data_IF_086152898052
#
_entry.id   IF_086152898052
#
_cell.length_a   1.000
_cell.length_b   1.000
_cell.length_c   1.000
_cell.angle_alpha   90.00
_cell.angle_beta   90.00
_cell.angle_gamma   90.00
#
_symmetry.space_group_name_H-M   'P 1'
#
loop_
_entity.id
_entity.type
_entity.pdbx_description
1 polymer ?
#
# COMPACT_ATOMS: atom_id res chain seq x y z
N UNK A 1 2.93 8.17 -9.36
CA UNK A 1 3.73 7.35 -8.70
C UNK A 1 3.95 8.17 -7.43
N UNK A 2 3.37 7.86 -6.58
CA UNK A 2 3.10 7.75 -4.82
C UNK A 2 4.06 7.40 -4.32
N UNK A 3 4.67 7.54 -2.54
CA UNK A 3 5.33 6.91 -1.79
C UNK A 3 5.13 5.74 -1.57
N UNK A 4 3.82 5.35 -1.47
CA UNK A 4 3.15 3.74 -1.51
C UNK A 4 3.31 3.06 -2.81
N UNK A 5 3.39 3.81 -3.86
CA UNK A 5 3.42 3.27 -5.50
C UNK A 5 4.67 2.84 -5.69
N UNK A 6 5.88 3.65 -5.26
CA UNK A 6 7.14 3.02 -6.03
C UNK A 6 7.91 2.42 -4.61
N UNK A 7 7.36 2.20 -3.63
CA UNK A 7 8.28 1.31 -2.55
C UNK A 7 7.67 0.03 -3.08
N UNK A 8 6.27 -0.38 -3.11
CA UNK A 8 5.93 -1.13 -3.56
C UNK A 8 5.93 -1.86 -5.06
N UNK A 9 6.69 -0.83 -5.88
CA UNK A 9 6.94 -1.27 -7.26
C UNK A 9 8.34 -2.00 -7.03
N UNK A 10 9.08 -1.17 -6.62
CA UNK A 10 10.93 -1.56 -5.78
C UNK A 10 10.50 -2.96 -5.24
N UNK A 11 9.81 -3.19 -4.42
CA UNK A 11 9.70 -4.58 -3.29
C UNK A 11 9.52 -5.54 -4.33
N UNK A 12 8.11 -5.54 -5.41
CA UNK A 12 7.56 -6.05 -5.83
C UNK A 12 8.67 -6.84 -7.26
N UNK A 13 9.33 -5.97 -7.49
CA UNK A 13 10.47 -5.98 -8.84
C UNK A 13 11.39 -7.10 -7.67
N UNK A 14 12.25 -7.56 -6.75
CA UNK A 14 12.77 -7.87 -6.27
C UNK A 14 12.09 -9.36 -6.28
N UNK A 15 10.92 -9.53 -5.90
CA UNK A 15 10.12 -11.06 -6.55
C UNK A 15 10.35 -11.47 -7.71
N UNK A 16 11.20 -11.32 -8.72
CA UNK A 16 10.89 -11.51 -10.14
C UNK A 16 9.53 -10.94 -10.74
N UNK A 17 9.29 -10.41 -10.35
CA UNK A 17 8.13 -9.73 -10.70
C UNK A 17 8.05 -8.53 -11.89
N UNK A 18 7.65 -8.54 -12.86
CA UNK A 18 8.03 -7.24 -14.19
C UNK A 18 7.12 -6.62 -13.78
N UNK A 19 7.06 -5.56 -13.74
CA UNK A 19 6.36 -3.91 -12.91
C UNK A 19 6.26 -2.93 -13.77
N UNK A 20 5.15 -2.37 -14.45
CA UNK A 20 4.87 -1.23 -15.30
C UNK A 20 4.22 -0.09 -13.69
N UNK A 21 5.23 0.90 -13.85
CA UNK A 21 4.50 2.15 -13.35
C UNK A 21 3.70 2.94 -13.84
N UNK A 22 2.45 3.27 -14.17
CA UNK A 22 1.90 4.07 -14.34
C UNK A 22 1.54 5.38 -13.90
N UNK A 23 1.53 6.68 -14.31
CA UNK A 23 1.10 8.01 -13.73
C UNK A 23 0.96 8.72 -14.78
N UNK A 24 0.11 9.60 -14.88
CA UNK A 24 -0.44 10.02 -15.88
C UNK A 24 0.14 11.17 -16.11
N UNK A 25 1.02 12.02 -15.22
CA UNK A 25 2.36 12.64 -15.10
C UNK A 25 3.26 12.45 -16.11
N UNK A 26 3.50 12.70 -17.35
CA UNK A 26 5.06 12.54 -17.71
C UNK A 26 5.88 13.08 -17.20
N UNK A 27 6.03 13.67 -17.16
CA UNK A 27 7.38 14.89 -16.79
C UNK A 27 8.02 14.10 -15.39
N UNK A 28 6.80 13.71 -14.38
CA UNK A 28 7.39 13.46 -13.27
C UNK A 28 7.98 11.61 -13.21
N UNK A 29 7.11 11.14 -14.02
CA UNK A 29 7.95 10.04 -15.08
C UNK A 29 9.05 9.63 -15.44
N UNK A 30 9.60 11.00 -16.17
CA UNK A 30 10.66 11.40 -16.54
C UNK A 30 12.11 11.80 -14.93
N UNK A 31 11.40 12.07 -14.33
CA UNK A 31 12.39 12.68 -13.17
C UNK A 31 12.60 11.24 -12.24
N UNK A 32 11.91 10.40 -12.19
CA UNK A 32 11.68 9.06 -11.65
C UNK A 32 12.51 8.85 -12.28
N UNK A 33 12.86 8.44 -13.63
CA UNK A 33 14.02 7.57 -14.46
C UNK A 33 15.39 8.04 -14.12
N UNK A 34 15.15 9.50 -13.85
CA UNK A 34 16.28 10.13 -13.88
C UNK A 34 16.99 9.75 -12.03
N UNK A 35 16.14 9.23 -11.50
CA UNK A 35 16.60 8.96 -9.82
C UNK A 35 16.42 10.14 -9.38
N UNK A 36 15.79 10.99 -9.52
CA UNK A 36 15.04 12.42 -9.17
C UNK A 36 12.99 12.29 -7.95
N UNK A 37 13.29 11.58 -7.44
CA UNK A 37 12.62 10.82 -6.37
C UNK A 37 11.66 12.33 -5.82
N UNK A 38 10.75 12.47 -5.54
CA UNK A 38 9.47 12.81 -5.15
C UNK A 38 9.70 12.86 -3.46
N UNK A 39 9.98 12.37 -2.83
CA UNK A 39 10.45 11.83 -1.60
C UNK A 39 11.87 11.28 -1.18
N UNK A 40 12.38 11.24 -0.27
CA UNK A 40 13.92 10.16 0.41
C UNK A 40 13.19 9.61 1.56
N UNK A 41 13.54 8.14 0.76
CA UNK A 41 13.26 6.80 1.65
C UNK A 41 14.50 5.93 1.25
N UNK A 42 15.01 5.55 2.14
CA UNK A 42 16.38 4.78 2.19
C UNK A 42 16.53 3.32 1.44
N UNK A 43 17.51 3.02 0.63
CA UNK A 43 17.23 2.01 -0.19
C UNK A 43 16.14 2.02 -1.85
N UNK A 44 15.59 3.07 -1.81
CA UNK A 44 14.79 2.82 -2.84
C UNK A 44 15.35 2.91 -4.08
N UNK A 45 15.83 4.17 -4.33
CA UNK A 45 16.83 5.00 -5.52
C UNK A 45 17.56 3.39 -5.93
N UNK A 46 18.38 2.73 -5.07
CA UNK A 46 19.05 1.87 -5.49
C UNK A 46 18.73 0.99 -5.81
N UNK A 47 17.13 0.12 -5.22
CA UNK A 47 16.50 -1.05 -5.70
C UNK A 47 15.65 -0.36 -7.22
N UNK A 48 15.60 0.36 -7.42
CA UNK A 48 14.56 0.91 -8.87
C UNK A 48 15.94 1.07 -10.12
N UNK A 49 17.29 1.54 -9.75
CA UNK A 49 18.16 1.21 -10.61
C UNK A 49 18.86 -0.02 -10.69
N UNK A 50 19.27 -1.19 -9.56
CA UNK A 50 18.84 -2.31 -9.34
C UNK A 50 18.04 -3.61 -10.47
N UNK A 51 16.88 -3.01 -10.27
CA UNK A 51 15.60 -3.61 -10.93
C UNK A 51 15.50 -2.89 -12.46
N UNK A 52 15.49 -1.92 -12.87
CA UNK A 52 15.91 -1.03 -14.00
C UNK A 52 14.88 -1.86 -15.34
N UNK A 53 15.26 -3.26 -15.64
CA UNK A 53 15.53 -3.97 -16.38
C UNK A 53 13.71 -4.51 -16.26
N UNK A 54 13.54 -4.72 -14.87
CA UNK A 54 11.92 -4.71 -14.48
C UNK A 54 10.94 -4.17 -14.38
N UNK A 55 11.46 -2.59 -14.51
CA UNK A 55 10.68 -1.40 -13.94
C UNK A 55 10.61 -0.90 -15.27
N UNK A 56 9.30 -1.04 -15.95
CA UNK A 56 8.58 0.18 -16.62
C UNK A 56 8.10 1.41 -16.62
N UNK A 57 8.22 2.25 -17.00
CA UNK A 57 7.45 3.76 -16.95
C UNK A 57 6.53 3.95 -17.78
N UNK A 58 5.26 3.92 -17.56
CA UNK A 58 4.23 4.65 -19.03
C UNK A 58 3.16 5.73 -17.93
N UNK A 59 2.67 6.66 -18.95
CA UNK A 59 1.85 7.63 -19.07
C UNK A 59 0.67 6.89 -19.84
N UNK A 60 0.73 6.24 -20.84
CA UNK A 60 -0.41 5.76 -21.54
C UNK A 60 -1.38 4.42 -21.09
N UNK A 61 -2.36 5.25 -20.95
CA UNK A 61 -2.92 3.73 -20.24
C UNK A 61 -3.30 2.82 -20.66
N UNK A 62 -3.72 2.66 -22.02
CA UNK A 62 -3.57 1.36 -22.75
C UNK A 62 -2.63 0.49 -22.17
N UNK A 63 -1.66 0.72 -21.79
CA UNK A 63 -0.55 0.15 -21.20
C UNK A 63 -0.99 -1.34 -19.92
N UNK A 64 -1.99 -0.91 -19.30
CA UNK A 64 -2.88 -1.63 -18.40
C UNK A 64 -3.46 -2.51 -19.16
N UNK A 65 -3.15 -2.84 -20.42
CA UNK A 65 -4.08 -4.32 -20.69
C UNK A 65 -2.85 -5.35 -20.60
N UNK A 66 -1.72 -4.97 -20.25
CA UNK A 66 -0.92 -6.43 -19.99
C UNK A 66 -0.26 -6.52 -18.84
N UNK A 67 -1.45 -6.18 -17.96
CA UNK A 67 -1.10 -6.23 -16.83
C UNK A 67 -1.78 -7.75 -16.08
N UNK A 68 -1.42 -8.37 -15.54
CA UNK A 68 -2.33 -9.49 -14.87
C UNK A 68 -2.77 -9.10 -13.77
N UNK A 69 -2.15 -8.05 -13.03
CA UNK A 69 -2.40 -7.85 -11.55
C UNK A 69 -2.04 -6.12 -11.95
N UNK A 70 -2.91 -5.46 -10.89
CA UNK A 70 -2.92 -4.25 -11.03
C UNK A 70 -3.45 -3.49 -9.46
N UNK A 71 -2.28 -2.62 -9.48
CA UNK A 71 -2.36 -2.23 -7.79
C UNK A 71 -2.51 -0.70 -8.02
N UNK A 72 -3.71 -0.51 -7.05
CA UNK A 72 -4.17 1.40 -6.79
C UNK A 72 -3.35 1.62 -5.83
N UNK A 73 -2.66 2.48 -6.07
CA UNK A 73 -1.73 2.86 -4.76
C UNK A 73 -1.36 4.40 -4.69
N UNK A 74 -2.86 5.16 -4.25
CA UNK A 74 -2.65 6.37 -3.95
C UNK A 74 -2.32 6.73 -2.30
N UNK A 75 -1.55 7.84 -2.32
CA UNK A 75 -1.69 8.28 -0.91
C UNK A 75 -2.94 9.48 -0.84
N UNK A 76 -3.71 8.72 0.22
CA UNK A 76 -4.99 9.91 0.47
C UNK A 76 -4.40 10.60 2.03
N UNK A 77 -4.79 12.12 0.63
CA UNK A 77 -4.93 13.18 2.07
C UNK A 77 -6.32 13.29 2.81
N UNK A 78 -6.06 13.45 3.93
CA UNK A 78 -7.28 14.21 4.78
C UNK A 78 -6.83 15.50 5.48
N UNK A 79 -8.22 16.15 5.04
CA UNK A 79 -7.83 17.59 5.53
C UNK A 79 -8.06 17.41 7.04
N UNK A 80 -8.04 18.78 7.57
CA UNK A 80 -7.98 19.20 8.91
C UNK A 80 -9.06 18.44 10.19
N UNK A 81 -10.34 18.01 9.38
CA UNK A 81 -11.66 17.74 9.56
C UNK A 81 -11.24 15.65 9.79
N UNK A 82 -10.47 15.50 9.59
CA UNK A 82 -9.98 13.99 9.22
C UNK A 82 -10.92 13.44 8.25
N UNK A 83 -11.54 13.81 6.90
CA UNK A 83 -12.01 13.85 5.85
C UNK A 83 -10.93 13.41 5.09
N UNK A 84 -10.79 11.99 4.25
CA UNK A 84 -10.17 11.61 3.35
C UNK A 84 -10.59 12.10 2.18
N UNK A 85 -9.69 12.69 1.19
CA UNK A 85 -9.89 13.17 -0.14
C UNK A 85 -9.98 11.83 -1.00
N UNK A 86 -10.84 11.22 -1.78
CA UNK A 86 -11.00 9.64 -2.52
C UNK A 86 -10.89 10.43 -3.74
N UNK A 87 -11.13 11.75 -4.37
CA UNK A 87 -10.92 11.51 -5.62
C UNK A 87 -10.22 10.86 -6.12
N UNK A 88 -9.20 11.13 -6.22
CA UNK A 88 -8.00 10.09 -7.50
C UNK A 88 -7.90 8.74 -7.27
N UNK A 89 -8.38 7.90 -5.73
CA UNK A 89 -8.56 7.01 -5.67
C UNK A 89 -9.84 6.31 -7.06
N UNK A 90 -10.74 6.94 -6.77
CA UNK A 90 -11.96 7.07 -7.42
C UNK A 90 -11.98 7.15 -9.18
N UNK A 91 -10.87 7.79 -9.42
CA UNK A 91 -10.33 8.33 -10.99
C UNK A 91 -9.39 6.91 -11.68
N UNK A 92 -8.87 6.87 -10.04
CA UNK A 92 -8.35 5.28 -10.96
C UNK A 92 -8.99 4.27 -11.20
N UNK A 93 -9.69 4.09 -10.09
CA UNK A 93 -10.79 2.82 -10.43
C UNK A 93 -11.44 2.81 -11.66
N UNK A 94 -11.90 4.16 -12.18
CA UNK A 94 -12.52 4.50 -12.78
C UNK A 94 -11.74 4.02 -14.43
N UNK A 95 -10.03 4.58 -14.52
CA UNK A 95 -9.25 4.45 -15.34
C UNK A 95 -8.82 3.00 -15.68
N UNK A 96 -9.02 1.97 -14.32
CA UNK A 96 -8.32 0.99 -14.39
C UNK A 96 -9.24 0.11 -14.88
N UNK A 97 -11.02 0.52 -14.89
CA UNK A 97 -11.72 -0.15 -15.25
C UNK A 97 -12.11 -0.26 -16.83
N UNK A 98 -11.50 0.88 -17.17
CA UNK A 98 -11.60 1.50 -18.72
C UNK A 98 -10.29 0.52 -19.30
N UNK A 99 -9.51 0.61 -18.89
CA UNK A 99 -8.22 0.04 -19.57
C UNK A 99 -7.54 -1.08 -19.28
N UNK A 100 -7.69 -1.88 -18.49
CA UNK A 100 -7.19 -3.01 -17.74
C UNK A 100 -7.78 -4.49 -18.35
N UNK A 101 -7.54 -5.25 -19.02
CA UNK A 101 -7.97 -6.39 -19.11
C UNK A 101 -8.87 -7.12 -17.87
N UNK A 102 -9.99 -7.43 -18.73
CA UNK A 102 -11.23 -8.28 -17.83
C UNK A 102 -10.92 -9.32 -16.91
N UNK A 103 -9.94 -9.69 -17.57
CA UNK A 103 -9.16 -10.77 -16.54
C UNK A 103 -8.13 -10.01 -15.37
N UNK A 104 -8.05 -9.38 -15.82
CA UNK A 104 -6.81 -8.65 -14.53
C UNK A 104 -7.10 -8.80 -13.51
N UNK A 105 -6.43 -8.72 -11.97
CA UNK A 105 -6.53 -8.77 -10.53
C UNK A 105 -6.78 -7.03 -10.30
N UNK A 106 -7.73 -6.57 -9.78
CA UNK A 106 -7.21 -5.26 -9.10
C UNK A 106 -7.11 -5.57 -7.97
N UNK A 107 -5.94 -5.07 -7.31
CA UNK A 107 -5.57 -4.57 -5.70
C UNK A 107 -5.35 -3.24 -5.84
N UNK A 108 -6.56 -2.94 -4.02
CA UNK A 108 -6.56 -2.02 -3.65
C UNK A 108 -5.79 -1.81 -2.50
N UNK A 109 -4.53 -0.59 -2.05
CA UNK A 109 -3.66 -0.48 -1.49
C UNK A 109 -4.21 0.82 -0.40
N UNK A 110 -4.75 1.64 -1.10
CA UNK A 110 -4.82 2.74 -0.81
C UNK A 110 -5.38 3.21 0.56
N UNK A 111 -5.40 3.88 1.66
CA UNK A 111 -5.98 3.94 2.99
C UNK A 111 -7.56 4.59 2.15
N UNK A 112 -8.56 3.63 2.98
CA UNK A 112 -10.26 3.82 2.63
C UNK A 112 -10.95 3.57 3.90
N UNK A 113 -12.05 4.08 3.52
CA UNK A 113 -13.25 4.13 4.96
C UNK A 113 -13.73 2.33 4.50
N UNK A 114 -14.44 1.63 5.67
CA UNK A 114 -15.02 0.71 5.98
C UNK A 114 -16.46 0.93 4.63
N UNK A 115 -16.40 -0.30 4.05
CA UNK A 115 -17.75 -0.65 2.91
C UNK A 115 -16.95 0.14 1.71
N UNK A 116 -16.07 0.83 1.27
CA UNK A 116 -15.69 1.31 -0.03
C UNK A 116 -15.22 0.62 -1.42
N UNK A 117 -14.37 -0.36 -0.72
CA UNK A 117 -14.10 -1.36 -1.81
C UNK A 117 -15.78 -1.97 -2.63
N UNK A 118 -16.24 -2.53 -1.56
CA UNK A 118 -17.65 -3.19 -1.84
C UNK A 118 -18.75 -2.17 -2.77
N UNK A 119 -18.72 -0.91 -2.48
CA UNK A 119 -19.26 0.28 -3.27
C UNK A 119 -18.99 0.53 -4.38
N UNK A 120 -17.23 0.41 -5.06
CA UNK A 120 -16.48 1.38 -5.58
C UNK A 120 -16.14 0.61 -7.21
N UNK A 121 -16.68 -0.87 -6.98
CA UNK A 121 -16.13 -1.92 -8.19
C UNK A 121 -17.12 -3.02 -8.17
N UNK A 122 -17.43 -3.27 -9.90
CA UNK A 122 -18.27 -3.83 -10.17
C UNK A 122 -18.49 -5.18 -10.19
N UNK A 123 -16.87 -5.90 -10.97
CA UNK A 123 -16.22 -7.24 -10.35
C UNK A 123 -15.85 -7.23 -9.46
N UNK A 124 -16.41 -7.97 -8.36
CA UNK A 124 -15.39 -8.16 -7.07
C UNK A 124 -14.78 -9.44 -6.75
N UNK A 125 -15.19 -10.34 -7.51
CA UNK A 125 -14.41 -11.78 -7.43
C UNK A 125 -12.94 -11.77 -7.75
N UNK A 126 -12.59 -10.49 -8.66
CA UNK A 126 -11.10 -10.42 -8.92
C UNK A 126 -10.78 -9.02 -8.54
N UNK A 127 -11.34 -8.47 -7.43
CA UNK A 127 -10.82 -7.36 -6.70
C UNK A 127 -10.65 -8.51 -5.32
N UNK A 128 -9.39 -7.13 -4.84
CA UNK A 128 -8.56 -7.60 -3.73
C UNK A 128 -8.51 -5.95 -2.99
N UNK A 129 -8.68 -5.91 -1.60
CA UNK A 129 -7.93 -4.87 -0.53
C UNK A 129 -6.77 -5.53 -0.04
N UNK A 130 -5.79 -4.70 -0.26
CA UNK A 130 -4.77 -5.04 0.60
C UNK A 130 -4.04 -3.96 1.74
N UNK A 131 -3.41 -4.63 3.24
CA UNK A 131 -3.70 -3.34 4.13
C UNK A 131 -2.16 -3.35 3.69
N UNK A 132 -1.47 -1.88 4.15
CA UNK A 132 -0.34 -1.79 3.74
C UNK A 132 0.10 -0.87 4.89
N UNK A 133 1.19 -1.44 5.82
CA UNK A 133 1.72 -0.87 6.76
C UNK A 133 3.05 -0.01 6.79
N UNK A 134 3.28 0.63 5.40
CA UNK A 134 4.86 0.92 5.31
C UNK A 134 4.92 2.13 6.23
N UNK A 135 5.85 2.33 6.48
CA UNK A 135 6.29 3.54 7.93
C UNK A 135 7.37 4.30 7.03
N UNK A 136 7.62 5.85 6.70
CA UNK A 136 8.35 6.22 6.08
C UNK A 136 9.71 6.52 6.54
N UNK A 137 10.62 5.81 5.92
CA UNK A 137 12.56 5.83 6.54
C UNK A 137 12.78 4.42 6.43
N UNK A 138 11.06 3.70 6.71
CA UNK A 138 11.22 1.80 6.50
C UNK A 138 10.50 1.16 5.81
N UNK A 139 9.93 2.10 4.60
CA UNK A 139 8.84 1.52 3.81
C UNK A 139 9.52 0.43 3.02
N UNK A 140 10.73 0.37 2.46
CA UNK A 140 11.55 -0.83 1.85
C UNK A 140 11.93 -2.11 2.39
N UNK A 141 12.44 -1.95 3.77
CA UNK A 141 12.86 -2.93 4.66
C UNK A 141 11.40 -3.67 5.14
N UNK A 142 9.70 -2.97 5.20
CA UNK A 142 8.50 -3.43 5.99
C UNK A 142 8.30 -4.13 4.38
N UNK A 143 8.03 -3.25 3.36
CA UNK A 143 7.66 -4.24 1.92
C UNK A 143 8.64 -5.22 1.68
N UNK A 144 9.42 -5.27 1.76
CA UNK A 144 10.78 -6.41 1.42
C UNK A 144 10.20 -7.84 2.38
N UNK A 145 9.91 -7.42 3.89
CA UNK A 145 9.69 -8.20 5.01
C UNK A 145 8.58 -8.05 5.63
N UNK A 146 7.64 -8.17 4.86
CA UNK A 146 6.05 -8.10 5.41
C UNK A 146 6.04 -9.61 6.77
N UNK A 147 5.62 -8.79 7.75
CA UNK A 147 4.95 -9.64 9.05
C UNK A 147 3.84 -10.90 8.08
N UNK A 148 3.04 -10.05 7.45
CA UNK A 148 1.66 -10.59 7.36
C UNK A 148 0.84 -10.07 5.64
N UNK A 149 0.66 -10.91 4.97
CA UNK A 149 -0.60 -9.78 4.34
C UNK A 149 -2.00 -10.11 4.52
N UNK A 150 -2.49 -8.70 5.10
CA UNK A 150 -4.12 -8.96 5.17
C UNK A 150 -5.00 -8.53 3.83
N UNK A 151 -5.46 -9.47 3.27
CA UNK A 151 -6.28 -9.61 2.31
C UNK A 151 -7.98 -9.54 2.28
N UNK A 152 -8.37 -8.06 2.09
CA UNK A 152 -9.88 -8.34 1.83
C UNK A 152 -10.44 -8.54 1.03
N UNK A 153 -11.68 -9.58 0.66
CA UNK A 153 -11.98 -10.33 -0.75
C UNK A 153 -13.24 -10.67 -0.98
N UNK A 154 -14.26 -10.71 -1.79
CA UNK A 154 -15.28 -11.25 -1.43
C UNK A 154 -15.91 -12.28 -0.88
N UNK A 155 -15.19 -13.05 -0.94
CA UNK A 155 -15.42 -14.26 -0.52
C UNK A 155 -14.08 -14.88 0.16
N UNK A 156 -14.01 -14.72 1.76
CA UNK A 156 -12.68 -15.48 2.06
C UNK A 156 -12.25 -16.67 2.15
N UNK A 157 -13.44 -17.53 1.76
CA UNK A 157 -13.37 -19.53 1.93
C UNK A 157 -12.97 -19.29 0.57
N UNK A 158 -12.83 -18.61 -0.40
CA UNK A 158 -12.38 -19.43 -1.46
C UNK A 158 -11.03 -18.83 -2.09
N UNK A 159 -10.09 -19.88 -2.22
CA UNK A 159 -8.22 -19.42 -2.77
C UNK A 159 -8.46 -18.02 -3.38
N UNK A 160 -7.13 -17.51 -3.48
CA UNK A 160 -6.65 -16.42 -4.39
C UNK A 160 -6.61 -16.82 -5.62
N UNK A 161 -6.90 -15.96 -6.69
CA UNK A 161 -6.12 -15.91 -8.08
C UNK A 161 -4.58 -16.35 -7.56
N UNK A 162 -4.19 -17.64 -8.63
CA UNK A 162 -2.86 -18.30 -8.85
C UNK A 162 -2.03 -17.05 -8.97
N UNK A 163 -2.09 -16.23 -9.78
CA UNK A 163 -0.61 -15.53 -9.94
C UNK A 163 -0.57 -14.20 -8.66
N UNK A 164 -2.10 -14.09 -8.30
CA UNK A 164 -2.21 -13.12 -6.99
C UNK A 164 -1.52 -14.22 -5.75
N UNK A 165 -2.08 -15.18 -5.55
CA UNK A 165 -1.59 -16.14 -4.44
C UNK A 165 0.25 -16.67 -4.44
N UNK A 166 0.90 -16.60 -5.70
CA UNK A 166 1.83 -16.88 -6.08
C UNK A 166 2.93 -15.61 -5.46
N UNK A 167 2.84 -14.44 -6.12
CA UNK A 167 3.09 -12.98 -5.82
C UNK A 167 3.22 -13.26 -4.28
N UNK A 168 2.00 -13.06 -3.33
CA UNK A 168 1.88 -12.76 -1.93
C UNK A 168 3.21 -14.13 -1.41
N UNK A 169 2.84 -15.36 -1.80
CA UNK A 169 3.73 -16.26 -1.79
C UNK A 169 5.38 -15.93 -1.42
N UNK A 170 5.80 -15.59 -2.17
CA UNK A 170 6.85 -15.29 -2.21
C UNK A 170 7.51 -14.34 -1.42
N UNK A 171 6.83 -13.35 -0.68
CA UNK A 171 6.86 -12.73 0.39
C UNK A 171 7.39 -13.69 1.75
N UNK A 172 7.07 -14.90 1.58
CA UNK A 172 7.50 -16.50 2.93
C UNK A 172 7.06 -15.62 4.51
N UNK A 173 5.36 -15.27 4.45
CA UNK A 173 4.70 -14.63 5.62
C UNK A 173 3.13 -14.99 5.44
N UNK A 174 2.88 -15.12 6.56
CA UNK A 174 0.86 -15.43 6.89
C UNK A 174 0.70 -14.81 5.57
N UNK A 175 -0.95 -15.08 5.39
CA UNK A 175 -2.03 -14.35 4.36
C UNK A 175 -2.98 -14.60 5.16
N UNK A 176 -3.57 -13.55 5.47
CA UNK A 176 -4.87 -13.38 6.37
C UNK A 176 -6.07 -13.27 5.46
N UNK A 177 -6.60 -13.89 5.22
CA UNK A 177 -8.27 -13.51 3.99
C UNK A 177 -9.67 -13.08 4.80
N UNK A 178 -9.95 -12.05 4.64
CA UNK A 178 -11.27 -11.46 5.39
C UNK A 178 -11.75 -11.12 4.49
N UNK A 179 -13.35 -10.93 4.67
CA UNK A 179 -14.45 -9.95 3.82
C UNK A 179 -13.38 -8.34 3.83
N UNK A 180 -14.14 -7.30 2.79
CA UNK A 180 -13.60 -6.48 2.76
C UNK A 180 -13.37 -4.99 3.51
N UNK A 181 -14.65 -5.07 4.11
CA UNK A 181 -15.14 -4.28 5.61
C UNK A 181 -13.84 -4.67 6.73
N UNK A 182 -13.40 -5.74 6.91
CA UNK A 182 -12.58 -6.84 7.99
C UNK A 182 -11.56 -6.03 7.78
N UNK A 183 -11.45 -5.97 6.43
CA UNK A 183 -9.92 -5.30 6.44
C UNK A 183 -9.76 -3.74 5.85
N UNK A 184 -10.76 -3.54 5.60
CA UNK A 184 -10.89 -2.23 5.84
C UNK A 184 -10.65 -1.70 6.83
N UNK A 185 -11.26 -1.81 7.93
CA UNK A 185 -11.78 -1.58 8.99
C UNK A 185 -10.25 -2.02 10.63
N UNK A 186 -9.31 -3.30 9.86
CA UNK A 186 -7.87 -3.44 10.29
C UNK A 186 -7.00 -2.77 10.13
N UNK A 187 -6.92 -2.01 9.02
CA UNK A 187 -6.30 -0.56 8.09
C UNK A 187 -6.63 0.63 9.55
N UNK A 188 -7.59 0.65 10.01
CA UNK A 188 -8.12 1.76 10.84
C UNK A 188 -7.57 1.58 11.94
N UNK A 189 -7.92 0.44 12.83
CA UNK A 189 -7.53 -0.04 13.80
C UNK A 189 -6.12 0.10 13.99
N UNK A 190 -5.00 -0.69 13.11
CA UNK A 190 -3.69 -0.75 13.28
C UNK A 190 -3.25 0.84 13.50
N UNK A 191 -3.83 2.27 12.61
CA UNK A 191 -3.22 2.98 12.48
C UNK A 191 -4.16 4.12 14.07
N UNK A 192 -5.30 3.41 14.77
CA UNK A 192 -5.60 4.10 15.64
C UNK A 192 -5.09 3.73 17.35
N UNK A 193 -4.80 2.51 17.27
CA UNK A 193 -3.55 1.59 17.71
C UNK A 193 -2.60 2.04 18.37
N UNK A 194 -1.86 2.44 17.56
CA UNK A 194 -0.88 3.25 16.99
C UNK A 194 -0.69 4.70 18.02
N UNK A 195 -1.83 5.37 17.15
CA UNK A 195 -1.94 6.87 17.38
C UNK A 195 -2.17 6.80 19.44
N UNK A 196 -2.92 5.63 19.48
CA UNK A 196 -3.56 5.75 20.93
C UNK A 196 -1.76 5.30 22.16
N UNK A 197 -1.46 4.20 21.27
CA UNK A 197 -0.29 4.13 22.31
C UNK A 197 0.92 4.98 22.15
N UNK A 198 1.55 6.21 21.28
CA UNK A 198 2.08 7.37 21.86
C UNK A 198 1.41 7.98 22.78
N UNK A 199 -0.19 8.38 22.31
CA UNK A 199 -0.42 9.29 23.15
C UNK A 199 -0.39 8.73 24.65
N UNK A 200 -0.83 7.20 25.02
CA UNK A 200 -0.51 7.05 26.59
C UNK A 200 1.05 6.78 26.87
N UNK A 201 1.74 6.50 26.09
CA UNK A 201 2.85 6.50 26.64
C UNK A 201 3.67 8.52 26.51
N UNK A 202 3.06 9.27 26.01
CA UNK A 202 3.38 10.49 26.42
C UNK A 202 3.06 10.95 27.58
N UNK A 203 1.67 10.76 28.40
CA UNK A 203 0.92 10.61 28.97
C UNK A 203 1.33 10.51 30.42
N UNK A 204 2.46 9.36 30.26
CA UNK A 204 3.12 8.46 31.31
C UNK A 204 4.04 9.10 31.38
N UNK A 205 5.13 9.44 30.49
CA UNK A 205 6.14 10.27 30.46
C UNK A 205 6.16 11.45 31.44
N UNK A 206 4.97 12.25 30.59
CA UNK A 206 4.46 13.66 31.61
C UNK A 206 4.23 13.18 33.34
N UNK A 207 3.74 12.32 33.57
CA UNK A 207 3.11 11.83 34.80
C UNK A 207 4.59 11.75 35.17
N UNK A 208 5.25 10.68 35.01
CA UNK A 208 6.64 10.37 35.73
C UNK A 208 7.32 11.63 36.02
N UNK A 209 7.73 12.56 34.99
CA UNK A 209 8.31 13.80 35.09
C UNK A 209 7.54 14.82 36.34
N UNK A 210 6.09 14.86 36.65
CA UNK A 210 5.37 15.48 37.63
C UNK A 210 5.97 15.34 38.71
N UNK A 211 6.15 13.77 38.88
CA UNK A 211 6.31 13.25 40.32
C UNK A 211 7.50 12.98 40.74
N UNK A 212 8.52 13.43 39.83
CA UNK A 212 9.69 13.02 40.14
C UNK A 212 10.65 11.34 39.88
N UNK A 213 9.48 10.96 38.77
CA UNK A 213 10.25 9.47 38.35
C UNK A 213 11.12 9.93 37.30
N UNK A 214 11.47 8.49 36.53
CA UNK A 214 12.06 8.38 35.50
C UNK A 214 11.96 7.68 34.12
N UNK A 215 11.52 8.54 33.18
CA UNK A 215 10.32 7.80 32.38
C UNK A 215 11.47 6.96 31.64
N UNK A 216 12.45 6.62 31.51
CA UNK A 216 13.59 5.87 30.72
C UNK A 216 13.57 4.39 31.47
N UNK A 217 13.44 4.85 33.26
CA UNK A 217 13.70 3.66 34.22
C UNK A 217 12.14 2.81 33.79
N UNK A 218 11.01 3.75 33.70
CA UNK A 218 9.61 2.99 33.29
C UNK A 218 9.41 2.27 31.89
N UNK A 219 9.79 2.92 31.02
CA UNK A 219 9.52 2.31 29.97
C UNK A 219 10.48 1.21 29.87
N UNK A 220 11.24 0.79 30.56
CA UNK A 220 11.97 -0.63 30.90
C UNK A 220 11.37 -1.72 31.40
N UNK A 221 10.39 -1.66 32.05
CA UNK A 221 9.76 -2.25 33.15
C UNK A 221 8.63 -2.92 32.26
#
# INVERSE_FOLDING_TARGET
MTHLGLNMAAAYSEKNAHILCFDNNQEKLDQIKKGALPFSEPKLNYLLKKNYKKIFFTSNPSDLKKCNIIFIAEDVKTNKQGISDLTQVKKLITLVRKHANSKAISVLLSQIPPKFTRKHFFNKERVFYQVETLIFGQAISRALKPERFIIGCLRPEKELPTEYKKLLLSFRCPILKMNYESAEICKTAINMYLASSITFANTLAEISEKTGGDWEEVKKA
#
